data_IF_334262187190
#
_entry.id   IF_334262187190
#
_cell.length_a   1.000
_cell.length_b   1.000
_cell.length_c   1.000
_cell.angle_alpha   90.00
_cell.angle_beta   90.00
_cell.angle_gamma   90.00
#
_symmetry.space_group_name_H-M   'P 1'
#
loop_
_entity.id
_entity.type
_entity.pdbx_description
1 polymer ?
#
# COMPACT_ATOMS: atom_id res chain seq x y z
N UNK A 1 19.20 -6.52 4.39
CA UNK A 1 18.35 -7.39 3.93
C UNK A 1 18.30 -6.86 2.67
N UNK A 2 18.51 -8.45 2.00
CA UNK A 2 18.44 -8.68 0.50
C UNK A 2 16.90 -7.79 -0.07
N UNK A 3 17.23 -6.85 -0.97
CA UNK A 3 15.82 -6.26 -1.25
C UNK A 3 15.55 -6.77 -2.67
N UNK A 4 16.51 -7.80 -3.18
CA UNK A 4 15.98 -8.61 -3.89
C UNK A 4 15.19 -9.74 -4.08
N UNK A 5 15.40 -10.37 -2.54
CA UNK A 5 14.62 -11.49 -2.01
C UNK A 5 13.18 -11.42 -2.14
N UNK A 6 12.50 -12.46 -2.83
CA UNK A 6 11.11 -12.47 -2.66
C UNK A 6 10.50 -12.17 -1.70
N UNK A 7 10.73 -12.83 -0.58
CA UNK A 7 10.15 -12.31 0.88
C UNK A 7 10.06 -11.03 1.11
N UNK A 8 11.15 -9.72 0.62
CA UNK A 8 10.96 -8.74 1.08
C UNK A 8 9.97 -7.97 0.34
N UNK A 9 9.88 -8.45 -1.12
CA UNK A 9 8.70 -8.29 -1.93
C UNK A 9 7.60 -8.27 -1.40
N UNK A 10 7.48 -9.70 -0.78
CA UNK A 10 5.86 -10.66 -0.48
C UNK A 10 5.70 -9.17 0.91
N UNK A 11 6.29 -9.17 1.71
CA UNK A 11 6.18 -8.30 2.72
C UNK A 11 5.39 -6.48 2.21
N UNK A 12 6.08 -6.13 1.02
CA UNK A 12 5.82 -4.85 0.99
C UNK A 12 4.49 -4.84 0.83
N UNK A 13 4.46 -6.32 -0.30
CA UNK A 13 2.93 -5.86 -0.93
C UNK A 13 1.87 -6.22 0.53
N UNK A 14 2.01 -7.05 1.14
CA UNK A 14 1.17 -7.64 2.55
C UNK A 14 1.12 -5.78 3.03
N UNK A 15 2.26 -5.46 3.54
CA UNK A 15 2.08 -3.93 4.48
C UNK A 15 1.24 -2.98 3.28
N UNK A 16 0.94 -2.99 1.77
CA UNK A 16 0.50 -2.14 0.74
C UNK A 16 -0.99 -2.66 1.23
N UNK A 17 -1.30 -3.88 1.28
CA UNK A 17 -2.98 -4.53 1.45
C UNK A 17 -3.15 -3.35 2.50
N UNK A 18 -2.26 -4.19 3.73
CA UNK A 18 -2.77 -3.67 5.16
C UNK A 18 -3.13 -2.50 4.98
N UNK A 19 -2.11 -1.04 4.82
CA UNK A 19 -2.76 -0.25 4.39
C UNK A 19 -3.60 0.27 4.05
N UNK A 20 -3.82 0.19 2.94
CA UNK A 20 -5.68 -0.36 2.00
C UNK A 20 -6.76 -0.50 3.16
N UNK A 21 -6.30 -1.34 3.40
CA UNK A 21 -7.51 -1.92 4.56
C UNK A 21 -7.49 -0.81 5.91
N UNK A 22 -6.44 -0.39 6.23
CA UNK A 22 -6.26 0.43 7.04
C UNK A 22 -6.72 1.69 7.11
N UNK A 23 -6.55 2.58 6.15
CA UNK A 23 -7.69 3.18 5.58
C UNK A 23 -9.07 3.11 4.92
N UNK A 24 -9.67 2.28 4.50
CA UNK A 24 -10.67 1.70 4.79
C UNK A 24 -11.34 2.09 6.18
N UNK A 25 -10.72 1.25 6.94
CA UNK A 25 -11.35 1.35 8.17
C UNK A 25 -11.32 2.29 9.08
N UNK A 26 -10.37 3.72 8.80
CA UNK A 26 -9.96 4.93 8.87
C UNK A 26 -11.43 5.46 9.26
N UNK A 27 -11.57 5.48 7.03
CA UNK A 27 -13.07 6.25 6.83
C UNK A 27 -14.23 5.43 7.59
N UNK A 28 -14.17 4.13 7.34
CA UNK A 28 -15.63 4.07 8.13
C UNK A 28 -15.80 3.77 9.57
N UNK A 29 -14.94 4.04 10.38
CA UNK A 29 -14.69 4.67 11.56
C UNK A 29 -15.40 6.36 11.75
N UNK A 30 -15.58 7.25 10.90
CA UNK A 30 -15.93 7.87 11.03
C UNK A 30 -17.48 7.99 10.75
N UNK A 31 -18.41 6.84 10.70
CA UNK A 31 -19.20 6.76 10.16
C UNK A 31 -19.58 6.65 9.35
N UNK A 32 -19.48 6.81 8.01
CA UNK A 32 -19.41 6.53 6.47
C UNK A 32 -18.83 5.43 6.06
N UNK A 33 -20.07 4.81 5.64
CA UNK A 33 -19.77 3.88 4.81
C UNK A 33 -19.05 3.70 3.85
N UNK A 34 -17.92 2.65 3.40
CA UNK A 34 -17.04 2.47 2.42
C UNK A 34 -17.86 1.87 0.93
N UNK A 35 -18.49 2.49 -0.20
CA UNK A 35 -18.93 1.98 -0.98
C UNK A 35 -17.89 0.84 -1.80
N UNK A 36 -17.75 0.38 -2.55
CA UNK A 36 -17.16 -1.03 -3.18
C UNK A 36 -16.04 0.40 -4.23
N UNK A 37 -16.45 1.01 -4.92
CA UNK A 37 -15.96 2.31 -6.06
C UNK A 37 -15.27 2.88 -4.96
N UNK A 38 -15.57 3.49 -3.74
CA UNK A 38 -14.93 4.22 -3.14
C UNK A 38 -13.45 3.21 -2.42
N UNK A 39 -13.37 2.46 -2.24
CA UNK A 39 -12.67 1.42 -2.18
C UNK A 39 -11.75 0.92 -2.72
N UNK A 40 -11.99 1.09 -4.16
CA UNK A 40 -11.14 1.02 -5.38
C UNK A 40 -10.27 1.95 -5.28
N UNK A 41 -11.14 3.45 -5.40
CA UNK A 41 -10.06 5.05 -5.24
C UNK A 41 -9.38 5.03 -4.14
N UNK A 42 -9.57 4.24 -3.31
CA UNK A 42 -8.45 4.25 -1.77
C UNK A 42 -7.10 3.48 -2.10
N UNK A 43 -7.69 2.41 -2.90
CA UNK A 43 -6.65 1.06 -3.36
C UNK A 43 -6.15 1.70 -4.13
N UNK A 44 -6.53 2.19 -5.52
CA UNK A 44 -5.47 3.45 -6.40
C UNK A 44 -4.49 4.51 -5.65
N UNK A 45 -5.24 4.94 -5.11
CA UNK A 45 -4.53 6.59 -4.37
C UNK A 45 -3.22 5.93 -3.44
N UNK A 46 -3.28 4.53 -2.63
CA UNK A 46 -2.50 4.10 -1.58
C UNK A 46 -1.63 3.09 -2.81
N UNK A 47 -1.91 2.52 -3.94
CA UNK A 47 -1.42 1.64 -4.49
C UNK A 47 -0.48 2.63 -5.05
N UNK A 48 -1.14 4.21 -5.86
CA UNK A 48 -0.05 4.50 -6.47
C UNK A 48 1.14 5.52 -5.54
N UNK A 49 0.76 5.91 -4.26
CA UNK A 49 1.04 6.77 -3.20
C UNK A 49 2.18 5.82 -2.37
N UNK A 50 1.93 4.54 -2.08
CA UNK A 50 3.32 3.91 -1.64
C UNK A 50 4.37 3.67 -1.84
N UNK A 51 4.65 3.06 -3.41
CA UNK A 51 5.73 2.77 -3.98
C UNK A 51 6.71 4.53 -4.04
N UNK A 52 5.94 5.30 -4.19
CA UNK A 52 6.98 6.50 -4.09
C UNK A 52 7.10 6.83 -2.55
N UNK A 53 6.93 6.80 -1.86
CA UNK A 53 6.79 6.35 -0.28
C UNK A 53 7.59 6.32 0.29
N UNK A 54 8.33 4.46 -0.32
CA UNK A 54 8.63 3.53 0.23
C UNK A 54 10.37 3.83 -0.16
N UNK A 55 9.89 4.43 -1.71
CA UNK A 55 11.29 4.73 -2.74
C UNK A 55 11.76 6.09 -1.69
N UNK A 56 11.57 6.99 -1.93
CA UNK A 56 11.72 8.04 -0.83
C UNK A 56 12.26 7.72 0.00
N UNK A 57 12.07 6.86 0.85
CA UNK A 57 12.65 6.11 2.24
C UNK A 57 13.86 5.42 1.98
N UNK A 58 14.07 5.09 0.87
CA UNK A 58 15.05 4.31 0.17
C UNK A 58 15.27 2.65 0.90
N UNK A 59 14.04 2.08 1.04
CA UNK A 59 13.18 1.30 1.00
C UNK A 59 12.79 0.08 0.21
N UNK A 60 12.66 0.59 -0.98
CA UNK A 60 12.22 0.19 -1.86
C UNK A 60 12.59 -1.58 -2.13
N UNK A 61 11.63 -2.02 -2.64
CA UNK A 61 11.84 -3.46 -3.37
C UNK A 61 12.70 -3.03 -4.81
N UNK A 62 13.63 -3.84 -5.59
CA UNK A 62 14.79 -3.49 -6.38
C UNK A 62 13.52 -3.38 -7.68
N UNK A 63 12.24 -4.58 -7.70
CA UNK A 63 11.99 -4.44 -8.80
C UNK A 63 10.71 -3.59 -8.71
N UNK A 64 10.18 -2.57 -7.79
CA UNK A 64 9.74 -1.15 -8.15
C UNK A 64 10.06 -0.58 -8.80
N UNK A 65 11.87 -0.20 -9.19
CA UNK A 65 12.52 0.34 -9.50
C UNK A 65 12.97 0.47 -11.00
N UNK A 66 12.43 -0.45 -11.75
CA UNK A 66 12.54 -0.97 -13.38
C UNK A 66 11.31 -0.92 -13.64
#
# INVERSE_FOLDING_TARGET
MDRSATSYLVLHYTLLIGLILLVVETIERTGTSVPLWMGVIVALVVGFGYPRVVAAAGVAPERWES
#
